data_IF_833564689654
#
_entry.id   IF_833564689654
#
_cell.length_a   1.000
_cell.length_b   1.000
_cell.length_c   1.000
_cell.angle_alpha   90.00
_cell.angle_beta   90.00
_cell.angle_gamma   90.00
#
_symmetry.space_group_name_H-M   'P 1'
#
loop_
_entity.id
_entity.type
_entity.pdbx_description
1 polymer ?
#
# COMPACT_ATOMS: atom_id res chain seq x y z
N UNK A 1 9.36 11.76 -22.96
CA UNK A 1 9.59 13.05 -21.67
C UNK A 1 9.74 12.50 -20.62
N UNK A 2 10.87 12.61 -19.72
CA UNK A 2 11.02 12.19 -17.93
C UNK A 2 10.06 13.10 -17.40
N UNK A 3 9.61 12.55 -16.39
CA UNK A 3 8.33 12.91 -15.57
C UNK A 3 9.02 12.39 -14.22
N UNK A 4 9.33 13.64 -12.92
CA UNK A 4 9.66 12.82 -11.67
C UNK A 4 8.35 13.65 -10.93
N UNK A 5 7.67 13.01 -9.95
CA UNK A 5 6.76 13.35 -9.33
C UNK A 5 7.59 13.29 -8.24
N UNK A 6 7.49 13.95 -7.17
CA UNK A 6 8.10 14.06 -5.59
C UNK A 6 6.82 13.96 -4.57
N UNK A 7 6.89 12.68 -3.69
CA UNK A 7 5.55 12.65 -2.76
C UNK A 7 6.09 12.50 -1.21
N UNK A 8 6.71 13.91 -0.59
CA UNK A 8 7.39 13.51 0.46
C UNK A 8 8.69 12.96 0.43
N UNK A 9 9.13 12.73 1.12
CA UNK A 9 10.47 12.26 1.02
C UNK A 9 11.06 10.78 -0.41
N UNK A 10 9.93 10.70 -0.97
CA UNK A 10 10.32 9.56 -2.25
C UNK A 10 10.24 10.19 -3.41
N UNK A 11 10.78 9.47 -4.68
CA UNK A 11 10.69 9.97 -5.97
C UNK A 11 10.00 9.14 -6.88
N UNK A 12 9.14 9.67 -7.51
CA UNK A 12 8.17 8.55 -8.80
C UNK A 12 9.41 8.95 -9.81
N UNK A 13 9.68 8.55 -10.67
CA UNK A 13 10.19 8.45 -12.30
C UNK A 13 9.45 7.57 -13.17
N UNK A 14 8.46 8.22 -14.12
CA UNK A 14 8.10 7.28 -15.12
C UNK A 14 8.73 8.53 -16.21
N UNK A 15 9.21 7.75 -17.23
CA UNK A 15 9.80 7.13 -18.82
C UNK A 15 9.13 6.83 -19.56
N UNK A 16 8.32 8.10 -20.62
CA UNK A 16 7.45 7.76 -21.53
C UNK A 16 8.43 8.07 -23.01
N UNK A 17 8.77 6.62 -23.16
CA UNK A 17 9.91 6.36 -24.19
C UNK A 17 9.94 5.28 -24.61
N UNK A 18 10.15 5.11 -26.27
CA UNK A 18 10.06 3.47 -26.36
C UNK A 18 11.69 3.04 -25.95
N UNK A 19 12.63 3.66 -25.55
CA UNK A 19 13.96 3.43 -25.66
C UNK A 19 14.77 3.98 -24.37
N UNK A 20 15.40 3.91 -23.07
CA UNK A 20 15.33 4.69 -21.65
C UNK A 20 16.55 4.28 -21.62
N UNK A 21 17.52 5.05 -21.74
CA UNK A 21 19.24 4.96 -21.49
C UNK A 21 19.56 5.07 -19.93
N UNK A 22 19.72 4.17 -18.67
CA UNK A 22 20.44 3.95 -17.39
C UNK A 22 21.79 4.75 -17.57
N UNK A 23 23.02 5.98 -17.61
CA UNK A 23 24.21 5.62 -17.37
C UNK A 23 24.69 6.27 -16.00
N UNK A 24 25.70 5.29 -15.06
CA UNK A 24 25.90 5.70 -14.07
C UNK A 24 25.06 6.36 -13.06
N UNK A 25 23.85 6.07 -13.73
CA UNK A 25 22.35 6.53 -12.73
C UNK A 25 22.17 6.04 -11.02
N UNK A 26 21.79 6.64 -10.31
CA UNK A 26 21.21 6.48 -9.23
C UNK A 26 19.67 7.13 -9.12
N UNK A 27 18.83 6.00 -9.33
CA UNK A 27 17.02 6.77 -9.14
C UNK A 27 16.46 6.43 -7.49
N UNK A 28 16.48 7.33 -6.66
CA UNK A 28 16.20 7.60 -5.02
C UNK A 28 15.04 7.33 -5.30
N UNK A 29 14.22 5.93 -5.23
CA UNK A 29 12.59 5.55 -5.24
C UNK A 29 12.02 4.49 -6.04
N UNK A 30 11.49 4.61 -6.99
CA UNK A 30 10.48 3.46 -7.50
C UNK A 30 10.62 4.06 -9.11
N UNK A 31 10.70 3.12 -10.28
CA UNK A 31 10.84 3.23 -11.38
C UNK A 31 9.73 2.40 -11.86
N UNK A 32 8.87 3.25 -12.92
CA UNK A 32 7.78 2.60 -13.44
C UNK A 32 8.11 2.50 -14.77
N UNK A 33 8.73 1.19 -15.62
CA UNK A 33 9.43 0.91 -16.63
C UNK A 33 7.96 0.80 -17.95
N UNK A 34 7.21 1.36 -18.67
CA UNK A 34 6.17 0.83 -19.24
C UNK A 34 6.25 0.87 -20.83
N UNK A 35 6.37 -0.43 -21.31
CA UNK A 35 6.42 -0.76 -23.05
C UNK A 35 7.65 -0.05 -23.35
N UNK A 36 8.89 -0.41 -22.62
CA UNK A 36 10.05 0.39 -22.72
C UNK A 36 11.45 -0.23 -23.43
N UNK A 37 12.01 -0.03 -23.49
CA UNK A 37 13.55 -0.84 -23.29
C UNK A 37 14.51 0.02 -22.56
N UNK A 38 15.00 -0.77 -21.14
CA UNK A 38 15.87 -0.06 -20.70
C UNK A 38 17.43 -0.72 -20.98
N UNK A 39 17.98 -0.01 -21.29
CA UNK A 39 19.45 -0.36 -21.54
C UNK A 39 20.28 0.70 -20.38
N UNK A 40 20.81 -0.59 -19.59
CA UNK A 40 21.89 0.18 -18.43
C UNK A 40 23.36 0.16 -18.79
N UNK A 41 23.99 1.40 -18.23
CA UNK A 41 25.38 1.33 -18.76
C UNK A 41 26.26 1.75 -17.04
N UNK A 42 27.34 1.49 -17.11
CA UNK A 42 28.14 1.48 -15.75
C UNK A 42 27.63 1.07 -14.66
N UNK A 43 27.55 1.69 -13.59
CA UNK A 43 27.04 1.48 -12.11
C UNK A 43 25.71 1.95 -11.83
N UNK A 44 24.55 1.22 -11.75
CA UNK A 44 23.02 1.59 -11.60
C UNK A 44 22.39 1.71 -10.56
N UNK A 45 21.81 2.29 -10.21
CA UNK A 45 21.37 2.13 -8.64
C UNK A 45 19.58 2.23 -8.90
N UNK A 46 18.33 1.47 -8.18
CA UNK A 46 17.64 1.94 -7.70
C UNK A 46 17.10 1.69 -6.34
N UNK A 47 16.81 2.78 -5.53
CA UNK A 47 16.87 2.04 -3.83
C UNK A 47 15.54 2.11 -3.36
N UNK A 48 14.55 1.82 -4.50
CA UNK A 48 13.57 0.87 -3.95
C UNK A 48 13.18 -0.86 -5.13
N UNK A 49 12.40 0.19 -6.10
CA UNK A 49 11.63 -0.86 -6.96
C UNK A 49 11.40 -0.77 -8.55
N UNK A 50 11.76 -0.96 -9.36
CA UNK A 50 11.59 -1.43 -10.49
C UNK A 50 10.65 -1.99 -11.49
N UNK A 51 9.27 -1.54 -11.46
CA UNK A 51 8.16 -2.06 -11.95
C UNK A 51 7.98 -1.86 -13.68
N UNK A 52 8.55 -3.31 -14.33
CA UNK A 52 8.35 -3.59 -15.97
C UNK A 52 7.07 -3.78 -16.47
N UNK A 53 6.44 -3.39 -17.22
CA UNK A 53 5.29 -4.26 -18.10
C UNK A 53 5.93 -5.47 -18.74
N UNK A 54 5.14 -6.13 -19.32
CA UNK A 54 5.14 -7.24 -20.10
C UNK A 54 5.88 -7.20 -20.95
N UNK A 55 5.67 -6.21 -22.16
CA UNK A 55 6.12 -5.95 -22.66
C UNK A 55 7.74 -5.09 -22.37
N UNK A 56 7.83 -4.52 -21.76
CA UNK A 56 9.54 -3.99 -21.64
C UNK A 56 10.47 -5.02 -21.17
N UNK A 57 11.63 -4.53 -21.78
CA UNK A 57 12.55 -5.10 -21.68
C UNK A 57 14.28 -4.30 -21.07
N UNK A 58 14.39 -5.09 -20.16
CA UNK A 58 15.34 -4.44 -19.11
C UNK A 58 16.64 -4.93 -19.25
N UNK A 59 17.69 -4.65 -19.60
CA UNK A 59 19.01 -4.92 -19.92
C UNK A 59 19.97 -3.60 -19.51
N UNK A 60 20.13 -3.85 -18.07
CA UNK A 60 20.81 -3.54 -16.94
C UNK A 60 21.49 -4.15 -15.90
N UNK A 61 22.51 -3.72 -15.62
CA UNK A 61 23.05 -4.52 -14.44
C UNK A 61 23.18 -3.46 -13.16
N UNK A 62 22.03 -4.14 -12.38
CA UNK A 62 22.29 -2.95 -11.09
C UNK A 62 23.06 -3.29 -10.04
N UNK A 63 23.58 -2.45 -9.48
CA UNK A 63 24.90 -2.64 -8.28
C UNK A 63 24.30 -3.59 -7.24
N UNK A 64 22.97 -3.51 -6.71
CA UNK A 64 22.68 -4.18 -5.85
C UNK A 64 21.10 -4.70 -6.32
N UNK A 65 20.74 -5.85 -5.96
CA UNK A 65 19.07 -6.85 -5.89
C UNK A 65 18.08 -5.35 -5.78
N UNK A 66 17.57 -5.08 -7.44
CA UNK A 66 16.44 -4.23 -7.70
C UNK A 66 15.33 -5.14 -7.41
N UNK A 67 14.38 -4.80 -6.96
CA UNK A 67 12.82 -5.63 -6.44
C UNK A 67 12.14 -5.64 -8.04
N UNK A 68 11.90 -6.73 -8.94
CA UNK A 68 11.21 -6.47 -9.96
C UNK A 68 9.57 -7.07 -10.05
N UNK A 69 8.87 -6.36 -10.11
CA UNK A 69 6.81 -7.19 -10.18
C UNK A 69 6.67 -6.47 -11.62
N UNK A 70 6.55 -7.61 -12.62
CA UNK A 70 6.21 -7.23 -13.70
C UNK A 70 4.73 -6.43 -14.01
N UNK A 71 3.94 -5.85 -14.51
CA UNK A 71 2.57 -5.40 -14.53
C UNK A 71 1.89 -6.55 -15.90
N UNK A 72 0.70 -7.02 -16.03
CA UNK A 72 0.08 -7.10 -15.15
C UNK A 72 0.53 -7.43 -13.57
N UNK A 73 0.23 -7.34 -12.39
CA UNK A 73 1.21 -7.84 -11.23
C UNK A 73 0.14 -9.27 -10.93
N UNK A 74 1.31 -9.65 -11.34
CA UNK A 74 1.23 -11.40 -10.37
C UNK A 74 0.86 -11.59 -8.56
N UNK A 75 -0.01 -11.81 -7.74
CA UNK A 75 0.20 -11.43 -6.84
C UNK A 75 0.02 -13.29 -6.68
N UNK A 76 -0.06 -14.11 -6.63
CA UNK A 76 0.39 -15.71 -6.55
C UNK A 76 2.19 -15.49 -6.54
N UNK A 77 2.61 -15.53 -7.60
CA UNK A 77 4.35 -15.58 -7.86
C UNK A 77 4.94 -14.20 -6.55
N UNK A 78 4.28 -13.03 -6.19
CA UNK A 78 5.06 -12.12 -5.61
C UNK A 78 4.69 -12.59 -4.07
N UNK A 79 3.81 -13.31 -3.64
CA UNK A 79 3.38 -13.92 -2.45
C UNK A 79 4.58 -15.22 -2.13
N UNK A 80 4.47 -16.01 -3.17
CA UNK A 80 5.40 -17.17 -3.21
C UNK A 80 6.73 -16.43 -3.07
N UNK A 81 7.47 -15.24 -3.71
CA UNK A 81 8.35 -15.04 -3.89
C UNK A 81 8.65 -14.29 -2.04
N UNK A 82 7.51 -13.77 -1.38
CA UNK A 82 8.28 -13.04 -0.32
C UNK A 82 7.72 -14.06 1.11
N UNK A 83 7.19 -15.24 0.66
CA UNK A 83 6.99 -16.18 1.60
C UNK A 83 8.26 -17.27 1.45
N UNK A 84 9.14 -17.12 0.35
CA UNK A 84 10.60 -17.90 0.03
C UNK A 84 11.34 -16.78 0.80
N UNK A 85 11.53 -15.56 0.48
CA UNK A 85 12.59 -14.59 1.08
C UNK A 85 12.24 -14.39 2.76
N UNK A 86 11.55 -15.25 3.78
CA UNK A 86 11.02 -15.71 4.79
C UNK A 86 11.18 -13.86 5.73
N UNK A 87 11.43 -12.64 4.81
CA UNK A 87 11.01 -11.38 4.87
C UNK A 87 9.61 -11.05 5.05
N UNK A 88 8.98 -10.85 6.00
CA UNK A 88 7.78 -10.42 6.38
C UNK A 88 7.83 -9.00 6.01
N UNK A 89 8.38 -8.22 6.65
CA UNK A 89 8.55 -6.41 6.49
C UNK A 89 8.19 -6.31 4.56
N UNK A 90 8.97 -7.02 3.77
CA UNK A 90 9.17 -6.90 2.39
C UNK A 90 7.69 -7.70 1.85
N UNK A 91 6.92 -8.40 2.00
CA UNK A 91 5.60 -8.98 1.96
C UNK A 91 5.06 -7.76 2.34
N UNK A 92 4.27 -7.59 3.85
CA UNK A 92 3.52 -6.66 3.70
C UNK A 92 3.70 -4.94 3.25
N UNK A 93 4.91 -4.31 2.92
CA UNK A 93 5.18 -3.39 2.53
C UNK A 93 5.15 -3.70 0.52
N UNK A 94 4.79 -4.61 0.37
CA UNK A 94 4.27 -5.11 -1.02
C UNK A 94 3.01 -4.84 -1.64
N UNK A 95 2.20 -5.66 -0.20
CA UNK A 95 0.71 -5.43 -0.67
C UNK A 95 0.31 -4.21 -0.01
N UNK A 96 1.15 -3.61 0.62
CA UNK A 96 0.73 -2.41 1.00
C UNK A 96 0.33 -1.23 -0.13
N UNK A 97 1.66 -1.47 -0.93
CA UNK A 97 1.45 -0.71 -2.27
C UNK A 97 0.98 -0.84 -3.34
N UNK A 98 0.52 -2.46 -3.41
CA UNK A 98 -0.56 -2.55 -4.17
C UNK A 98 -2.25 -2.10 -3.80
N UNK A 99 -2.51 -2.24 -2.97
CA UNK A 99 -3.75 -2.03 -1.92
C UNK A 99 -4.27 -0.34 -2.18
N UNK A 100 -2.79 0.99 -2.18
CA UNK A 100 -2.83 2.22 -2.35
C UNK A 100 -3.16 2.49 -3.98
N UNK A 101 -2.64 1.57 -4.61
CA UNK A 101 -2.48 1.67 -6.36
C UNK A 101 -3.99 1.20 -6.78
N UNK A 102 -4.73 0.22 -6.16
CA UNK A 102 -6.08 -0.04 -6.61
C UNK A 102 -6.63 0.71 -6.19
N UNK A 103 -7.00 1.43 -5.23
CA UNK A 103 -7.53 2.33 -3.89
C UNK A 103 -7.62 3.93 -5.20
N UNK A 104 -6.52 4.50 -5.38
CA UNK A 104 -6.59 5.53 -6.33
C UNK A 104 -6.88 5.34 -7.78
N UNK A 105 -6.74 4.38 -8.03
CA UNK A 105 -7.59 3.49 -9.81
C UNK A 105 -8.90 3.50 -9.55
N UNK A 106 -9.46 3.69 -8.27
CA UNK A 106 -11.13 3.66 -7.87
C UNK A 106 -11.18 1.72 -8.28
N UNK A 107 -10.53 0.77 -8.45
CA UNK A 107 -10.55 -0.28 -8.15
C UNK A 107 -11.19 -1.08 -6.72
N UNK A 108 -11.96 -0.80 -5.84
CA UNK A 108 -12.18 -1.15 -4.97
C UNK A 108 -12.31 -2.53 -4.40
N UNK A 109 -12.60 -2.99 -5.05
CA UNK A 109 -12.82 -5.18 -5.41
C UNK A 109 -12.08 -5.56 -5.47
N UNK A 110 -10.85 -4.77 -6.07
CA UNK A 110 -9.65 -5.78 -5.65
C UNK A 110 -8.59 -5.26 -4.88
N UNK A 111 -8.78 -3.87 -4.08
CA UNK A 111 -8.24 -3.40 -3.24
C UNK A 111 -8.29 -4.29 -1.95
N UNK A 112 -9.78 -4.38 -1.41
CA UNK A 112 -10.70 -5.13 -0.58
C UNK A 112 -9.81 -6.10 -0.36
N UNK A 113 -9.87 -7.69 -1.42
CA UNK A 113 -8.97 -8.49 -1.53
C UNK A 113 -7.79 -8.75 -1.69
N UNK A 114 -7.39 -7.75 -1.73
CA UNK A 114 -5.78 -7.71 -1.18
C UNK A 114 -5.82 -7.41 0.20
N UNK A 115 -6.47 -6.35 0.93
CA UNK A 115 -6.68 -6.33 2.34
C UNK A 115 -7.03 -7.35 2.83
N UNK A 116 -8.47 -8.53 2.35
CA UNK A 116 -8.37 -9.00 3.24
C UNK A 116 -7.24 -10.02 3.10
N UNK A 117 -6.70 -10.88 2.52
CA UNK A 117 -5.65 -11.60 2.39
C UNK A 117 -4.25 -11.01 3.30
N UNK A 118 -3.91 -9.62 3.42
CA UNK A 118 -3.12 -9.25 4.41
C UNK A 118 -3.72 -9.53 5.73
N UNK A 119 -4.86 -8.82 5.90
CA UNK A 119 -5.51 -9.24 7.19
C UNK A 119 -5.60 -11.11 7.60
N UNK A 120 -5.38 -11.50 6.94
CA UNK A 120 -5.43 -13.00 6.85
C UNK A 120 -4.36 -13.56 7.26
N UNK A 121 -3.19 -13.28 7.06
CA UNK A 121 -1.58 -13.29 6.98
C UNK A 121 -1.27 -12.85 8.92
N UNK A 122 -1.61 -11.30 9.00
CA UNK A 122 -1.66 -10.96 10.06
C UNK A 122 -2.07 -11.55 10.94
N UNK A 123 -2.95 -12.12 11.31
CA UNK A 123 -3.77 -12.62 12.40
C UNK A 123 -3.24 -13.99 12.44
N UNK A 124 -2.87 -14.85 11.03
CA UNK A 124 -2.46 -16.17 11.33
C UNK A 124 -0.79 -16.13 11.56
N UNK A 125 -0.11 -14.88 11.15
CA UNK A 125 1.64 -15.20 12.11
C UNK A 125 2.15 -13.87 13.18
N UNK A 126 0.68 -13.20 13.16
CA UNK A 126 1.02 -11.83 14.71
C UNK A 126 0.34 -11.97 15.69
N UNK A 127 -1.05 -12.64 15.50
CA UNK A 127 -1.73 -12.73 16.53
C UNK A 127 -3.08 -11.38 16.81
N UNK A 128 -3.96 -11.64 17.22
CA UNK A 128 -5.66 -11.14 16.86
C UNK A 128 -5.44 -9.51 17.04
N UNK A 129 -4.40 -8.94 18.52
CA UNK A 129 -4.10 -8.02 18.76
C UNK A 129 -2.79 -7.44 18.35
N UNK A 130 -2.14 -7.71 18.00
CA UNK A 130 -1.30 -7.09 16.82
C UNK A 130 -1.39 -5.79 16.52
N UNK A 131 -0.69 -4.44 16.72
CA UNK A 131 -1.18 -3.69 15.81
C UNK A 131 -1.61 -3.44 14.38
N UNK A 132 -0.14 -4.62 13.41
CA UNK A 132 -0.49 -4.73 12.25
C UNK A 132 -2.10 -5.02 12.02
N UNK A 133 -2.36 -5.88 12.44
CA UNK A 133 -3.63 -6.67 12.78
C UNK A 133 -4.66 -5.35 12.90
N UNK A 134 -4.54 -4.26 13.69
CA UNK A 134 -5.41 -3.15 14.08
C UNK A 134 -5.33 -2.11 12.49
N UNK A 135 -4.00 -2.43 11.77
CA UNK A 135 -3.74 -1.27 11.35
C UNK A 135 -4.49 -1.94 9.65
N UNK A 136 -4.36 -3.42 9.43
CA UNK A 136 -5.20 -3.81 8.14
C UNK A 136 -6.65 -3.85 8.41
N UNK A 137 -7.17 -3.44 9.68
CA UNK A 137 -8.68 -3.49 9.66
C UNK A 137 -8.90 -2.20 9.36
N UNK A 138 -8.25 -1.00 9.69
CA UNK A 138 -8.32 0.41 9.37
C UNK A 138 -8.57 0.89 8.03
N UNK A 139 -7.35 -0.24 7.27
CA UNK A 139 -7.35 0.23 5.76
C UNK A 139 -8.54 -0.55 5.58
N UNK A 140 -8.55 -1.52 5.50
CA UNK A 140 -10.64 -2.16 5.16
C UNK A 140 -11.42 -1.33 5.50
N UNK A 141 -11.62 -0.54 6.42
CA UNK A 141 -12.15 0.32 6.78
C UNK A 141 -12.64 1.62 5.67
N UNK A 142 -11.30 2.27 5.48
CA UNK A 142 -10.78 3.26 4.46
C UNK A 142 -11.60 2.99 3.06
N UNK A 143 -11.49 1.42 2.30
CA UNK A 143 -11.27 1.09 1.02
C UNK A 143 -13.07 0.57 1.33
N UNK A 144 -13.91 0.12 2.12
CA UNK A 144 -15.16 0.62 2.03
C UNK A 144 -16.02 1.93 2.25
N UNK A 145 -15.21 2.58 2.68
CA UNK A 145 -15.84 3.88 2.76
C UNK A 145 -15.62 4.60 1.38
N UNK A 146 -14.83 4.59 1.01
CA UNK A 146 -14.24 5.02 -0.53
C UNK A 146 -15.20 3.72 -1.89
N UNK A 147 -15.73 2.76 -1.19
CA UNK A 147 -16.78 2.38 -2.24
C UNK A 147 -18.39 2.82 -1.90
N UNK A 148 -18.42 3.27 -0.63
CA UNK A 148 -19.92 3.33 -0.38
C UNK A 148 -20.11 2.61 0.26
N UNK A 149 -19.87 1.52 0.85
CA UNK A 149 -20.15 0.53 1.75
C UNK A 149 -19.78 0.85 3.33
N UNK A 150 -20.66 1.99 3.66
CA UNK A 150 -20.55 2.31 4.91
C UNK A 150 -20.11 1.41 6.02
N UNK A 151 -21.35 0.32 6.28
CA UNK A 151 -21.78 -0.22 7.65
C UNK A 151 -20.30 -1.25 7.84
N UNK A 152 -19.59 -1.82 6.84
CA UNK A 152 -18.97 -2.66 6.61
C UNK A 152 -17.36 -1.98 7.02
N UNK A 153 -17.74 -0.25 6.36
CA UNK A 153 -16.46 0.49 6.61
C UNK A 153 -16.32 0.99 8.58
N UNK A 154 -17.76 1.15 9.12
CA UNK A 154 -17.45 1.30 10.40
C UNK A 154 -17.22 -0.19 11.06
N UNK A 155 -17.59 -1.66 10.99
CA UNK A 155 -17.41 -2.65 11.39
C UNK A 155 -16.10 -2.68 11.64
N UNK A 156 -14.60 -2.69 10.23
CA UNK A 156 -13.69 -2.67 10.30
C UNK A 156 -13.17 -1.23 11.38
N UNK A 157 -13.33 -0.32 10.93
CA UNK A 157 -12.48 0.76 12.02
C UNK A 157 -13.11 0.53 13.34
N UNK A 158 -14.08 -0.03 13.75
CA UNK A 158 -14.47 -0.68 15.40
C UNK A 158 -13.30 -1.46 15.77
N UNK A 159 -13.27 -2.68 14.90
CA UNK A 159 -12.25 -3.54 15.04
C UNK A 159 -10.80 -3.11 15.25
N UNK A 160 -10.56 -1.87 14.55
CA UNK A 160 -9.52 -1.45 14.86
C UNK A 160 -9.03 -0.41 15.81
N UNK A 161 -10.20 0.08 15.91
CA UNK A 161 -9.93 0.90 17.26
C UNK A 161 -10.41 -0.48 18.61
N UNK A 162 -10.84 -0.87 18.52
CA UNK A 162 -11.17 -1.56 19.58
C UNK A 162 -8.99 -2.32 20.16
N UNK A 163 -8.75 -2.95 19.08
CA UNK A 163 -7.20 -3.28 19.60
C UNK A 163 -6.15 -2.22 20.11
N UNK A 164 -6.46 -1.04 19.35
CA UNK A 164 -5.48 0.18 19.48
C UNK A 164 -5.64 0.60 21.08
N UNK A 165 -7.03 0.77 21.17
CA UNK A 165 -7.27 1.12 22.86
C UNK A 165 -6.79 0.07 23.25
N UNK A 166 -7.12 -0.99 23.37
CA UNK A 166 -6.27 -2.20 24.46
C UNK A 166 -5.05 -1.87 24.59
N UNK A 167 -4.53 -1.87 23.45
CA UNK A 167 -2.62 -1.67 23.62
C UNK A 167 -2.37 -0.10 24.35
N UNK A 168 -3.08 0.68 23.51
CA UNK A 168 -2.11 2.28 23.86
C UNK A 168 -3.05 2.86 24.72
N UNK A 169 -4.16 2.94 25.16
CA UNK A 169 -5.11 3.54 25.96
C UNK A 169 -6.08 4.72 25.22
N UNK A 170 -6.74 5.81 25.61
CA UNK A 170 -7.64 6.59 25.46
C UNK A 170 -6.87 7.55 24.58
N UNK A 171 -5.82 7.98 25.36
CA UNK A 171 -5.25 8.93 25.09
C UNK A 171 -4.16 9.16 23.99
N UNK A 172 -4.18 8.33 23.63
CA UNK A 172 -2.90 7.89 22.33
C UNK A 172 -3.58 8.84 21.15
N UNK A 173 -3.31 9.70 20.25
CA UNK A 173 -3.09 10.01 18.81
C UNK A 173 -4.09 8.94 18.30
N UNK A 174 -3.33 7.87 18.16
CA UNK A 174 -3.80 7.13 17.27
C UNK A 174 -5.23 6.39 17.41
N UNK A 175 -5.57 6.49 18.64
CA UNK A 175 -6.78 6.11 18.97
C UNK A 175 -7.97 7.20 18.68
N UNK A 176 -7.21 8.37 18.83
CA UNK A 176 -8.03 9.48 18.48
C UNK A 176 -8.68 9.64 16.87
N UNK A 177 -7.42 9.41 16.10
CA UNK A 177 -7.25 9.51 14.42
C UNK A 177 -8.53 8.26 14.56
N UNK A 178 -9.03 7.18 14.44
CA UNK A 178 -9.89 6.13 14.90
C UNK A 178 -10.98 6.21 14.85
N UNK A 179 -11.08 7.22 16.20
CA UNK A 179 -12.76 7.72 16.57
C UNK A 179 -12.61 8.66 15.06
N UNK A 180 -12.11 9.74 15.34
CA UNK A 180 -12.37 10.53 14.00
C UNK A 180 -12.46 9.99 12.60
N UNK A 181 -12.09 8.65 12.34
CA UNK A 181 -12.71 8.15 11.06
C UNK A 181 -13.78 7.34 11.12
N UNK A 182 -14.12 6.56 12.38
CA UNK A 182 -15.45 6.39 12.24
C UNK A 182 -16.72 7.26 12.26
N UNK A 183 -16.22 8.59 12.90
CA UNK A 183 -16.91 9.57 12.87
C UNK A 183 -17.40 10.52 11.36
N UNK A 184 -16.14 10.41 10.42
CA UNK A 184 -16.10 10.31 9.21
C UNK A 184 -17.37 9.87 8.49
N UNK A 185 -17.41 8.23 9.17
CA UNK A 185 -17.89 7.17 7.96
C UNK A 185 -19.27 7.44 8.44
N UNK A 186 -19.46 7.34 9.72
CA UNK A 186 -21.06 7.97 10.35
C UNK A 186 -21.48 9.27 9.94
N UNK A 187 -20.46 10.36 9.23
CA UNK A 187 -21.35 11.59 8.75
C UNK A 187 -21.34 10.86 7.31
N UNK A 188 -20.86 10.59 6.49
CA UNK A 188 -20.75 10.23 5.03
C UNK A 188 -22.07 8.88 5.05
N UNK A 189 -22.60 8.73 6.01
CA UNK A 189 -24.06 7.53 5.89
C UNK A 189 -24.77 8.70 6.19
N UNK A 190 -24.91 9.86 7.07
CA UNK A 190 -26.28 10.79 6.77
C UNK A 190 -26.40 10.46 8.22
N UNK A 191 -25.84 9.76 9.19
CA UNK A 191 -25.64 9.32 10.86
C UNK A 191 -25.44 10.12 11.76
N UNK A 192 -25.44 11.95 11.45
CA UNK A 192 -25.16 13.13 12.22
C UNK A 192 -24.95 13.04 13.64
N UNK A 193 -25.62 12.32 14.27
CA UNK A 193 -25.62 12.45 16.06
C UNK A 193 -24.59 11.16 16.32
N UNK A 194 -24.61 10.36 15.84
CA UNK A 194 -23.19 9.27 16.11
C UNK A 194 -22.28 9.82 15.52
N UNK A 195 -21.69 10.80 14.19
CA UNK A 195 -20.73 10.92 14.22
C UNK A 195 -20.54 11.94 15.42
N UNK A 196 -21.13 13.16 15.38
CA UNK A 196 -20.51 13.92 16.92
C UNK A 196 -20.19 13.02 17.89
N UNK A 197 -20.36 11.87 18.26
CA UNK A 197 -20.72 11.19 19.62
C UNK A 197 -19.15 10.93 19.08
N UNK A 198 -18.46 10.47 17.77
CA UNK A 198 -17.52 9.53 18.10
C UNK A 198 -16.07 11.01 17.86
N UNK A 199 -16.19 11.72 16.63
CA UNK A 199 -15.65 13.34 16.93
C UNK A 199 -15.56 14.40 18.03
N UNK A 200 -16.41 13.97 19.50
CA UNK A 200 -16.38 13.99 20.47
C UNK A 200 -14.96 13.36 21.14
N UNK A 201 -15.30 12.27 20.73
CA UNK A 201 -13.86 10.86 21.41
C UNK A 201 -13.03 11.39 21.15
N UNK A 202 -12.43 12.03 19.63
CA UNK A 202 -10.82 12.12 18.98
C UNK A 202 -10.41 12.93 19.48
#
# INVERSE_FOLDING_TARGET
>A
MKKILIFGSYSVSSFYSNKVIFDNITISGCVYAVDCIIDGFGNCHITQQLIPTKQSVIRCRFRFHVFTCPWPIDIENLMELGRNALDISKLSEAIQLFRRAYDYKGEYNKAIEYYEKDLKISLSELGYDHPDVATSYNNLGNVYQNKGEYDKAIEYNEKSLKIRLDKLGHDHPAVATLYNNVGIVYSNKGEYNKAIEYHEKS
#
